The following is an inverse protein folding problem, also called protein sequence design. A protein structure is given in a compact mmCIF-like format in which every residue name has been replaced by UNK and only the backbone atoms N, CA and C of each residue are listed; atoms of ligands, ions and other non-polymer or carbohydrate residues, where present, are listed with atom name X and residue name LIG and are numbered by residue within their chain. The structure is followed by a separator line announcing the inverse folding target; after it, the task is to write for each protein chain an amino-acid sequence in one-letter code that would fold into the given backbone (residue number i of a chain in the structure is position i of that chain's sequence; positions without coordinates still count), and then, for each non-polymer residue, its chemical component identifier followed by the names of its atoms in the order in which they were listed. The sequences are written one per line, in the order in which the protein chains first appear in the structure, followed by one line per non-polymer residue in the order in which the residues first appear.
data_IF_438730629436
#
_entry.id   IF_438730629436
#
_cell.length_a   1.000
_cell.length_b   1.000
_cell.length_c   1.000
_cell.angle_alpha   90.00
_cell.angle_beta   90.00
_cell.angle_gamma   90.00
#
_symmetry.space_group_name_H-M   'P 1'
#
loop_
_entity.id
_entity.type
_entity.pdbx_description
1 polymer ?
#
# COMPACT_ATOMS: atom_id res chain seq x y z
N UNK A 1 -4.10 -20.32 22.39
CA UNK A 1 -4.41 -20.37 21.04
C UNK A 1 -3.88 -19.91 19.63
N UNK A 2 -3.96 -20.96 19.32
CA UNK A 2 -2.65 -20.55 18.02
C UNK A 2 -3.40 -19.33 17.17
N UNK A 3 -2.62 -18.76 16.36
CA UNK A 3 -2.82 -17.37 16.20
C UNK A 3 -3.25 -18.05 14.23
N UNK A 4 -4.57 -17.27 14.27
CA UNK A 4 -5.00 -17.09 12.68
C UNK A 4 -3.67 -16.72 11.46
N UNK A 5 -4.14 -17.99 10.73
CA UNK A 5 -3.08 -17.21 9.15
C UNK A 5 -3.02 -15.76 8.75
N UNK A 6 -3.88 -14.60 9.22
CA UNK A 6 -4.39 -13.46 8.82
C UNK A 6 -3.80 -12.70 9.97
N UNK A 7 -3.67 -13.30 11.26
CA UNK A 7 -2.90 -12.58 12.44
C UNK A 7 -1.76 -12.57 11.99
N UNK A 8 -1.13 -13.50 11.52
CA UNK A 8 0.83 -13.82 11.63
C UNK A 8 1.37 -12.75 10.03
N UNK A 9 -0.28 -12.98 8.86
CA UNK A 9 0.24 -11.97 7.68
C UNK A 9 0.45 -10.38 8.12
N UNK A 10 -0.36 -9.85 8.89
CA UNK A 10 -0.67 -8.97 9.62
C UNK A 10 0.56 -8.47 9.95
N UNK A 11 1.30 -9.16 11.42
CA UNK A 11 2.20 -8.93 11.75
C UNK A 11 3.53 -9.01 11.13
N UNK A 12 3.67 -9.88 10.29
CA UNK A 12 4.85 -9.94 8.62
C UNK A 12 4.70 -8.42 8.36
N UNK A 13 3.43 -7.99 7.49
CA UNK A 13 3.13 -7.18 6.85
C UNK A 13 3.42 -5.78 7.69
N UNK A 14 3.36 -5.51 8.86
CA UNK A 14 4.39 -4.73 9.92
C UNK A 14 5.05 -4.53 10.38
N UNK A 15 6.12 -5.67 10.12
CA UNK A 15 7.51 -5.57 10.28
C UNK A 15 7.92 -5.05 8.81
N UNK A 16 7.70 -5.49 7.97
CA UNK A 16 8.12 -5.16 7.00
C UNK A 16 7.83 -3.77 6.58
N UNK A 17 6.77 -3.37 6.86
CA UNK A 17 6.50 -1.86 6.74
C UNK A 17 7.78 -0.94 7.76
N UNK A 18 7.95 -1.60 8.74
CA UNK A 18 9.17 -1.30 9.94
C UNK A 18 10.68 -1.59 8.92
N UNK A 19 10.50 -2.04 8.70
CA UNK A 19 12.30 -2.25 8.08
C UNK A 19 11.92 -1.43 6.88
N UNK A 20 11.22 -1.33 5.81
CA UNK A 20 11.35 -0.23 5.06
C UNK A 20 11.20 1.02 5.56
N UNK A 21 10.65 1.64 6.55
CA UNK A 21 10.34 2.80 6.97
C UNK A 21 11.58 3.17 7.98
N UNK A 22 13.19 2.22 8.03
CA UNK A 22 14.51 2.46 8.66
C UNK A 22 14.18 2.30 9.96
N UNK A 23 12.85 1.42 10.21
CA UNK A 23 12.76 1.71 12.14
C UNK A 23 13.56 -0.14 12.71
N UNK A 24 13.38 -0.80 12.00
CA UNK A 24 14.53 -2.28 11.88
C UNK A 24 15.40 -2.53 11.13
N UNK A 25 16.37 -2.39 11.79
CA UNK A 25 17.56 -3.36 11.16
C UNK A 25 17.56 -4.57 10.72
N UNK A 26 18.28 -5.02 9.33
CA UNK A 26 18.04 -6.39 8.86
C UNK A 26 18.30 -7.61 9.87
N UNK A 27 19.03 -7.55 10.76
CA UNK A 27 19.21 -8.89 11.79
C UNK A 27 17.84 -8.88 12.67
N UNK A 28 17.60 -7.85 13.37
CA UNK A 28 16.04 -7.77 14.10
C UNK A 28 15.16 -8.33 13.09
N UNK A 29 14.86 -7.59 11.67
CA UNK A 29 13.95 -7.83 10.87
C UNK A 29 13.66 -9.26 11.19
N UNK A 30 14.72 -10.31 9.97
CA UNK A 30 14.97 -11.54 10.00
C UNK A 30 14.58 -12.50 11.54
N UNK A 31 15.20 -11.78 12.58
CA UNK A 31 14.49 -12.83 13.84
C UNK A 31 13.46 -12.67 13.63
N UNK A 32 12.77 -11.39 14.03
CA UNK A 32 11.21 -11.19 13.89
C UNK A 32 10.43 -11.70 13.30
N UNK A 33 10.75 -11.85 11.69
CA UNK A 33 10.33 -12.83 10.93
C UNK A 33 9.88 -14.01 11.05
N UNK A 34 11.45 -14.53 11.63
CA UNK A 34 11.56 -16.34 12.20
C UNK A 34 10.54 -16.19 13.09
N UNK A 35 10.09 -15.70 14.55
CA UNK A 35 9.50 -16.16 15.29
C UNK A 35 7.97 -15.79 14.78
N UNK A 36 7.87 -14.91 14.05
CA UNK A 36 6.23 -14.43 13.69
C UNK A 36 5.72 -15.75 13.12
N UNK A 37 6.82 -16.38 11.86
CA UNK A 37 6.49 -17.48 11.20
C UNK A 37 6.18 -19.04 12.13
N UNK A 38 7.05 -19.00 13.11
CA UNK A 38 7.02 -19.69 13.68
C UNK A 38 5.79 -19.89 15.62
N UNK A 39 5.27 -18.45 15.62
CA UNK A 39 4.56 -18.34 16.58
C UNK A 39 3.01 -19.32 16.50
N UNK A 40 3.38 -19.76 18.24
CA UNK A 40 2.29 -20.65 18.41
C UNK A 40 1.14 -19.47 18.97
N UNK A 41 1.28 -18.41 19.57
CA UNK A 41 0.52 -17.79 20.71
C UNK A 41 0.18 -16.37 20.14
N UNK A 42 -0.92 -15.64 19.97
CA UNK A 42 -0.97 -14.57 19.32
C UNK A 42 -0.45 -13.28 20.31
N UNK A 43 0.05 -13.73 22.04
CA UNK A 43 0.48 -12.64 22.20
C UNK A 43 2.08 -12.44 21.81
N UNK A 44 2.83 -13.60 21.38
CA UNK A 44 4.14 -13.46 20.24
C UNK A 44 4.55 -12.59 19.46
N UNK A 45 3.15 -12.58 18.79
CA UNK A 45 3.06 -12.13 17.66
C UNK A 45 2.70 -10.41 17.89
N UNK A 46 2.02 -10.01 18.95
CA UNK A 46 1.50 -8.46 19.78
C UNK A 46 3.29 -8.13 19.79
N UNK A 47 3.32 -8.91 20.78
CA UNK A 47 4.95 -8.48 21.09
C UNK A 47 6.26 -8.03 20.04
N UNK A 48 5.92 -9.19 19.14
CA UNK A 48 6.98 -8.19 17.87
C UNK A 48 6.99 -7.16 17.39
N UNK A 49 5.86 -6.26 17.65
CA UNK A 49 5.42 -5.12 16.88
C UNK A 49 4.95 -4.47 17.72
N UNK A 50 5.43 -4.33 18.93
CA UNK A 50 5.22 -3.27 20.11
C UNK A 50 6.00 -1.84 20.12
N UNK A 51 6.90 -1.82 19.52
CA UNK A 51 7.81 -1.18 18.83
C UNK A 51 8.00 -0.23 17.77
N UNK A 52 6.82 -0.86 16.86
CA UNK A 52 6.52 -0.25 15.87
C UNK A 52 5.72 -0.23 15.92
N UNK A 53 5.11 1.80 15.22
CA UNK A 53 3.94 2.31 15.94
C UNK A 53 2.91 1.82 14.25
N UNK A 54 1.54 1.70 15.64
CA UNK A 54 0.94 1.00 14.56
C UNK A 54 0.40 2.45 13.67
N UNK A 55 0.77 1.84 12.16
CA UNK A 55 -0.35 2.28 10.76
C UNK A 55 -1.43 2.82 11.75
N UNK A 56 -1.71 3.73 12.15
CA UNK A 56 -3.02 4.89 12.08
C UNK A 56 -3.40 5.14 10.43
N UNK A 57 -3.72 3.85 9.84
CA UNK A 57 -4.38 4.03 8.88
C UNK A 57 -5.32 5.40 9.52
N UNK A 58 -4.98 6.42 9.38
CA UNK A 58 -5.88 8.16 9.40
C UNK A 58 -6.79 7.40 7.68
N UNK A 59 -7.81 7.06 8.19
CA UNK A 59 -8.60 7.47 7.01
C UNK A 59 -8.90 8.07 6.13
N UNK A 60 -8.18 9.64 6.25
CA UNK A 60 -8.29 10.63 5.76
C UNK A 60 -7.06 11.37 5.84
N UNK A 61 -6.29 11.17 5.63
CA UNK A 61 -5.07 11.90 4.45
C UNK A 61 -5.80 12.49 3.17
N UNK A 62 -7.13 12.80 2.58
CA UNK A 62 -7.17 13.35 1.75
C UNK A 62 -6.25 14.26 1.38
N UNK A 63 -5.41 13.96 0.23
CA UNK A 63 -4.80 14.55 -0.70
C UNK A 63 -5.84 16.45 -0.95
N UNK A 64 -6.30 17.23 -0.12
CA UNK A 64 -7.36 18.30 -0.11
C UNK A 64 -7.15 18.88 -1.92
N UNK A 65 -6.03 18.58 -2.75
CA UNK A 65 -6.49 18.56 -4.15
C UNK A 65 -6.79 17.62 -4.82
N UNK A 66 -8.17 17.80 -5.34
CA UNK A 66 -8.27 17.16 -6.23
C UNK A 66 -7.17 17.41 -7.39
N UNK A 67 -6.82 16.60 -8.01
CA UNK A 67 -6.33 16.63 -9.56
C UNK A 67 -7.27 16.83 -10.25
N UNK A 68 -8.24 17.62 -10.12
CA UNK A 68 -9.25 17.95 -11.52
C UNK A 68 -8.51 17.38 -12.88
N UNK A 69 -8.93 16.40 -13.82
CA UNK A 69 -8.75 16.20 -14.83
C UNK A 69 -7.16 15.03 -14.76
N UNK A 70 -7.05 14.62 -13.65
CA UNK A 70 -5.96 13.18 -13.49
C UNK A 70 -6.14 12.63 -14.95
N UNK A 71 -7.52 11.72 -15.23
CA UNK A 71 -7.30 11.58 -16.16
C UNK A 71 -7.33 12.02 -17.61
N UNK A 72 -7.68 13.31 -17.58
CA UNK A 72 -7.98 14.13 -18.77
C UNK A 72 -6.17 14.39 -19.10
N UNK A 73 -5.59 14.64 -17.61
CA UNK A 73 -4.18 14.96 -17.99
C UNK A 73 -3.42 14.11 -18.42
N UNK A 74 -3.47 12.48 -18.75
CA UNK A 74 -2.53 11.90 -19.23
C UNK A 74 -2.68 11.74 -20.28
N UNK A 75 -0.94 11.89 -20.77
CA UNK A 75 -0.40 12.18 -21.53
C UNK A 75 -0.21 10.85 -22.00
N UNK A 76 -0.63 10.38 -23.36
CA UNK A 76 -0.32 8.75 -23.86
C UNK A 76 -1.05 8.01 -23.18
N UNK A 77 -1.98 7.83 -22.12
CA UNK A 77 -2.75 7.39 -21.51
C UNK A 77 -2.88 6.10 -21.15
N UNK A 78 -1.41 6.50 -20.50
CA UNK A 78 -0.73 5.88 -19.59
C UNK A 78 -0.67 7.02 -18.08
N UNK A 79 -0.51 6.01 -16.79
CA UNK A 79 0.21 7.22 -15.85
C UNK A 79 0.61 6.09 -14.21
N UNK A 80 1.79 6.22 -14.64
CA UNK A 80 2.97 5.21 -13.18
C UNK A 80 2.46 5.79 -12.36
N UNK A 81 1.87 5.44 -10.80
CA UNK A 81 1.95 5.94 -9.70
C UNK A 81 2.45 5.43 -8.57
N UNK A 82 3.32 5.98 -7.76
CA UNK A 82 4.13 5.07 -6.55
C UNK A 82 5.24 6.73 -6.18
N UNK A 83 6.11 6.22 -5.28
CA UNK A 83 6.51 6.94 -4.74
C UNK A 83 8.26 7.42 -5.20
N UNK A 84 8.38 6.92 -6.28
CA UNK A 84 9.83 7.19 -6.84
C UNK A 84 8.63 8.21 -7.55
N UNK A 85 10.02 9.63 -8.31
CA UNK A 85 10.34 10.52 -8.95
C UNK A 85 10.10 10.23 -10.00
N UNK A 86 10.56 9.20 -10.71
CA UNK A 86 9.87 8.65 -12.23
C UNK A 86 8.65 8.77 -12.13
N UNK A 87 7.78 8.05 -11.13
CA UNK A 87 6.19 8.19 -11.61
C UNK A 87 5.63 9.67 -11.96
N UNK A 88 4.51 9.77 -12.63
CA UNK A 88 3.61 11.00 -13.11
C UNK A 88 2.65 11.25 -11.56
N UNK A 89 2.34 10.39 -10.90
CA UNK A 89 1.93 10.90 -9.44
C UNK A 89 2.70 10.40 -8.93
N UNK A 90 3.23 11.35 -8.13
CA UNK A 90 4.78 10.62 -6.65
C UNK A 90 3.18 10.97 -5.43
N UNK A 91 3.91 9.88 -4.59
CA UNK A 91 3.48 9.91 -3.39
C UNK A 91 4.59 9.86 -2.13
N UNK A 92 4.73 10.88 -1.23
CA UNK A 92 5.34 10.82 -0.73
C UNK A 92 5.46 10.45 0.68
N UNK A 93 4.99 9.13 0.43
CA UNK A 93 4.45 8.18 1.94
C UNK A 93 4.96 6.73 1.86
N UNK A 94 6.03 6.17 2.47
CA UNK A 94 6.47 4.85 2.92
C UNK A 94 5.76 3.38 2.68
N UNK A 95 4.65 3.91 2.80
CA UNK A 95 3.60 3.06 2.86
C UNK A 95 3.30 2.62 1.45
N UNK A 96 3.81 3.96 0.06
CA UNK A 96 3.49 3.32 -1.33
C UNK A 96 5.03 3.25 -1.65
N UNK A 97 4.99 1.70 -2.43
CA UNK A 97 5.76 1.30 -3.62
C UNK A 97 6.36 1.97 -4.30
N UNK A 98 7.91 1.97 -4.49
CA UNK A 98 8.13 3.07 -5.78
C UNK A 98 7.40 3.30 -7.31
N UNK A 99 7.27 2.17 -7.29
CA UNK A 99 6.20 2.21 -8.71
C UNK A 99 5.10 1.07 -7.63
N UNK A 100 4.11 1.42 -7.81
CA UNK A 100 3.02 0.88 -7.07
C UNK A 100 2.19 0.45 -7.60
N UNK A 101 1.53 1.18 -8.10
CA UNK A 101 0.19 1.06 -9.51
C UNK A 101 0.44 1.97 -10.96
N UNK A 102 -0.40 1.21 -12.07
CA UNK A 102 -0.26 1.87 -13.37
C UNK A 102 -1.68 2.07 -13.19
N UNK A 103 -2.30 3.06 -14.37
CA UNK A 103 -3.48 3.91 -14.68
C UNK A 103 -3.04 3.41 -16.19
N UNK A 104 -4.00 2.88 -17.20
CA UNK A 104 -3.81 2.68 -18.58
C UNK A 104 -4.71 2.62 -19.18
N UNK A 105 -5.21 3.39 -20.36
CA UNK A 105 -6.46 3.60 -20.85
C UNK A 105 -6.79 2.54 -22.24
N UNK A 106 -7.48 1.43 -21.75
CA UNK A 106 -7.68 0.60 -22.96
C UNK A 106 -9.07 1.03 -23.06
N UNK A 107 -9.09 1.47 -24.73
CA UNK A 107 -10.22 0.69 -24.92
C UNK A 107 -11.62 2.10 -24.60
N UNK A 108 -10.60 2.74 -23.97
CA UNK A 108 -11.72 4.01 -23.93
C UNK A 108 -12.10 4.20 -22.48
N UNK A 109 -11.57 3.07 -21.77
CA UNK A 109 -12.10 2.97 -20.27
C UNK A 109 -10.33 2.87 -19.73
N UNK A 110 -10.81 3.50 -18.37
CA UNK A 110 -9.09 3.35 -17.49
C UNK A 110 -9.07 2.14 -16.64
N UNK A 111 -8.45 1.36 -16.94
CA UNK A 111 -7.41 0.46 -15.82
C UNK A 111 -6.53 0.72 -14.64
N UNK A 112 -7.02 0.36 -13.76
CA UNK A 112 -6.06 0.58 -12.43
C UNK A 112 -5.56 -0.86 -12.40
N UNK A 113 -3.84 -0.78 -12.54
CA UNK A 113 -3.56 -2.17 -12.13
C UNK A 113 -2.31 -2.22 -10.70
N UNK A 114 -2.35 -2.74 -10.25
CA UNK A 114 -1.19 -2.91 -8.96
C UNK A 114 -0.12 -3.81 -9.00
N UNK A 115 1.14 -3.36 -9.65
CA UNK A 115 2.22 -3.65 -9.93
C UNK A 115 3.19 -4.81 -8.83
N UNK A 116 2.33 -5.09 -8.27
CA UNK A 116 3.01 -6.36 -6.86
C UNK A 116 3.40 -5.21 -5.71
N UNK A 117 2.47 -4.39 -5.23
CA UNK A 117 2.99 -3.39 -4.15
C UNK A 117 3.13 -4.38 -2.59
N UNK A 118 3.82 -3.29 -2.09
CA UNK A 118 3.83 -4.30 -0.76
C UNK A 118 2.62 -4.37 0.24
N UNK A 119 2.43 -2.89 0.05
CA UNK A 119 0.75 -2.50 0.62
C UNK A 119 -0.06 -3.04 0.02
N UNK A 120 -0.43 -3.35 -1.17
CA UNK A 120 -2.00 -3.43 -2.11
C UNK A 120 -2.71 -1.85 -2.59
N UNK A 121 -3.13 -2.23 -3.22
CA UNK A 121 -3.99 -1.41 -4.37
C UNK A 121 -5.83 -1.32 -3.81
N UNK A 122 -6.01 -0.20 -3.52
CA UNK A 122 -7.71 -0.58 -3.60
C UNK A 122 -8.96 0.41 -4.14
N UNK A 123 -9.87 -0.33 -4.56
CA UNK A 123 -10.60 0.76 -5.03
C UNK A 123 -11.89 1.03 -4.79
N UNK A 124 -12.68 2.02 -4.26
CA UNK A 124 -14.31 1.68 -3.65
C UNK A 124 -13.53 1.36 -2.30
N UNK A 125 -12.82 1.23 -1.76
CA UNK A 125 -12.81 -0.05 -0.46
C UNK A 125 -12.30 -1.73 -0.54
N UNK A 126 -12.16 -1.80 -1.56
CA UNK A 126 -12.26 -2.93 -2.50
C UNK A 126 -10.56 -2.99 -3.01
N UNK A 127 -9.69 -4.40 -2.65
CA UNK A 127 -8.29 -4.67 -3.07
C UNK A 127 -8.71 -5.39 -3.92
N UNK A 128 -7.72 -4.45 -4.62
CA UNK A 128 -7.45 -4.93 -6.39
C UNK A 128 -6.04 -5.84 -7.11
N UNK A 129 -6.26 -6.54 -7.66
CA UNK A 129 -5.03 -6.45 -8.66
C UNK A 129 -4.94 -5.37 -9.99
N UNK A 130 -6.51 -5.45 -10.43
CA UNK A 130 -6.61 -4.82 -11.43
C UNK A 130 -8.05 -4.47 -11.60
N UNK A 131 -8.51 -3.57 -11.72
CA UNK A 131 -10.25 -2.76 -11.88
C UNK A 131 -9.75 -1.76 -12.98
N UNK A 132 -11.48 -1.65 -13.69
CA UNK A 132 -12.05 -0.38 -14.23
C UNK A 132 -12.13 0.63 -13.22
N UNK A 133 -11.80 1.39 -13.73
CA UNK A 133 -11.88 2.99 -12.49
C UNK A 133 -12.33 3.69 -13.59
N UNK A 134 -13.64 4.88 -12.42
CA UNK A 134 -13.77 6.06 -14.00
C UNK A 134 -13.71 7.26 -12.68
N UNK A 135 -13.70 8.66 -13.39
CA UNK A 135 -13.76 9.80 -12.54
C UNK A 135 -14.68 10.01 -11.63
N UNK A 136 -14.33 10.40 -10.06
CA UNK A 136 -14.93 10.27 -8.87
C UNK A 136 -14.86 8.58 -7.96
N UNK A 137 -14.18 7.52 -8.32
CA UNK A 137 -13.77 6.55 -7.93
C UNK A 137 -12.95 6.72 -6.80
N UNK A 138 -12.41 6.71 -5.33
CA UNK A 138 -11.49 6.12 -4.57
C UNK A 138 -10.54 5.38 -4.85
N UNK A 139 -9.32 5.82 -4.93
CA UNK A 139 -7.86 4.65 -5.60
C UNK A 139 -7.09 4.87 -3.78
N UNK A 140 -6.90 3.90 -3.38
CA UNK A 140 -5.97 4.10 -2.13
C UNK A 140 -4.77 2.97 -2.77
N UNK A 141 -3.57 3.63 -2.35
CA UNK A 141 -2.28 2.77 -2.29
C UNK A 141 -1.65 3.23 -1.39
N UNK A 142 -1.66 1.75 -0.68
CA UNK A 142 -0.95 2.00 1.13
C UNK A 142 -1.86 2.41 1.46
N UNK A 143 -1.26 3.67 2.39
CA UNK A 143 -2.09 4.42 3.15
C UNK A 143 -2.08 5.86 2.60
N UNK A 144 -2.35 5.99 1.43
CA UNK A 144 -2.90 7.04 0.76
C UNK A 144 -3.74 6.83 0.00
N UNK A 145 -4.74 7.77 0.07
CA UNK A 145 -6.20 7.69 -0.30
C UNK A 145 -6.28 9.33 -1.68
N UNK A 146 -7.02 8.98 -3.32
CA UNK A 146 -7.11 9.59 -4.24
C UNK A 146 -8.02 9.23 -4.64
N UNK A 147 -8.77 10.16 -4.81
CA UNK A 147 -9.98 10.35 -5.73
C UNK A 147 -9.73 10.71 -6.90
N UNK A 148 -9.93 10.21 -8.46
CA UNK A 148 -9.71 10.15 -9.43
C UNK A 148 -11.19 11.31 -10.16
#
# INVERSE_FOLDING_TARGET
MRPSDTTRERTVKRLRHGYVAGRLDTDTFSRRIDVALRAEHGEELTGLTADIPRLRVEPRRWFRRRPAGLLEGAVGGRLMLGRSSECQLVFADDTVSRRHAELRLVEGRWMLRDLGSSNGTWVNGRRVMEAEVAPGDDVQLGGCAIRL
#
